data_IF_725052009380
#
_entry.id   IF_725052009380
#
_cell.length_a   1.000
_cell.length_b   1.000
_cell.length_c   1.000
_cell.angle_alpha   90.00
_cell.angle_beta   90.00
_cell.angle_gamma   90.00
#
_symmetry.space_group_name_H-M   'P 1'
#
loop_
_entity.id
_entity.type
_entity.pdbx_description
1 polymer ?
#
# COMPACT_ATOMS: atom_id res chain seq x y z
N UNK A 1 -11.62 13.14 -15.31
CA UNK A 1 -12.19 12.69 -14.38
C UNK A 1 -13.29 13.72 -13.60
N UNK A 2 -14.59 13.28 -12.97
CA UNK A 2 -15.57 13.98 -12.58
C UNK A 2 -15.38 13.62 -10.94
N UNK A 3 -15.22 14.65 -10.19
CA UNK A 3 -15.35 14.63 -8.40
C UNK A 3 -16.34 13.26 -8.11
N UNK A 4 -17.17 12.79 -8.55
CA UNK A 4 -17.91 11.56 -7.87
C UNK A 4 -16.96 10.50 -8.58
N UNK A 5 -16.41 10.14 -9.68
CA UNK A 5 -15.34 9.26 -10.15
C UNK A 5 -14.76 8.65 -8.79
N UNK A 6 -13.96 9.84 -8.02
CA UNK A 6 -12.77 9.77 -7.54
C UNK A 6 -13.27 9.31 -6.34
N UNK A 7 -14.25 10.01 -5.75
CA UNK A 7 -14.48 9.54 -4.26
C UNK A 7 -15.28 7.71 -4.44
N UNK A 8 -15.65 7.10 -6.27
CA UNK A 8 -15.69 5.96 -6.01
C UNK A 8 -14.73 5.17 -6.05
N UNK A 9 -13.35 5.75 -6.51
CA UNK A 9 -12.29 5.01 -6.95
C UNK A 9 -11.71 4.58 -5.60
N UNK A 10 -11.57 5.98 -4.83
CA UNK A 10 -10.76 5.88 -3.42
C UNK A 10 -11.87 4.67 -2.53
N UNK A 11 -13.13 4.77 -2.35
CA UNK A 11 -14.08 3.61 -1.64
C UNK A 11 -13.51 2.22 -2.55
N UNK A 12 -13.10 1.83 -3.82
CA UNK A 12 -12.87 0.65 -3.74
C UNK A 12 -11.78 0.55 -3.82
N UNK A 13 -10.75 1.38 -3.55
CA UNK A 13 -9.54 0.72 -2.96
C UNK A 13 -9.65 0.57 -1.63
N UNK A 14 -9.93 0.98 -1.09
CA UNK A 14 -10.09 1.02 0.28
C UNK A 14 -10.77 -0.59 0.73
N UNK A 15 -11.97 -0.91 -0.32
CA UNK A 15 -12.15 -2.30 0.24
C UNK A 15 -11.23 -3.40 -0.59
N UNK A 16 -10.64 -3.01 -1.19
CA UNK A 16 -9.25 -3.49 -2.02
C UNK A 16 -8.79 -4.02 -0.69
N UNK A 17 -7.78 -3.34 -0.33
CA UNK A 17 -6.89 -3.47 0.44
C UNK A 17 -7.42 -3.68 2.04
N UNK A 18 -8.82 -3.41 2.40
CA UNK A 18 -9.63 -4.49 2.98
C UNK A 18 -9.76 -6.06 3.01
N UNK A 19 -9.90 -6.29 2.03
CA UNK A 19 -10.60 -8.06 1.53
C UNK A 19 -8.83 -8.33 1.34
N UNK A 20 -7.54 -7.64 1.06
CA UNK A 20 -6.14 -8.12 1.26
C UNK A 20 -5.53 -8.36 2.70
N UNK A 21 -6.25 -7.59 3.29
CA UNK A 21 -5.93 -7.83 4.84
C UNK A 21 -6.80 -9.14 5.36
N UNK A 22 -8.22 -9.45 5.22
CA UNK A 22 -8.20 -10.11 5.73
C UNK A 22 -7.91 -11.89 5.05
N UNK A 23 -7.14 -11.78 3.78
CA UNK A 23 -6.35 -13.11 3.48
C UNK A 23 -5.64 -13.68 4.30
N UNK A 24 -5.43 -15.00 4.86
CA UNK A 24 -4.91 -15.87 5.93
C UNK A 24 -3.60 -15.42 5.12
N UNK A 25 -2.38 -15.09 6.13
CA UNK A 25 -0.77 -14.86 5.88
C UNK A 25 -0.46 -13.86 4.90
N UNK A 26 -1.45 -12.74 4.51
CA UNK A 26 -1.26 -11.63 4.42
C UNK A 26 -0.34 -10.23 5.09
N UNK A 27 -1.00 -10.71 6.37
CA UNK A 27 -0.51 -9.63 7.78
C UNK A 27 0.91 -10.17 8.11
N UNK A 28 0.89 -11.18 8.11
CA UNK A 28 2.33 -11.51 8.04
C UNK A 28 3.39 -11.05 7.36
N UNK A 29 3.24 -11.52 5.99
CA UNK A 29 3.76 -10.92 4.91
C UNK A 29 4.35 -9.79 4.58
N UNK A 30 2.69 -8.79 4.33
CA UNK A 30 3.28 -7.46 4.74
C UNK A 30 4.10 -6.62 5.82
N UNK A 31 4.31 -7.05 6.94
CA UNK A 31 4.96 -6.84 8.06
C UNK A 31 6.37 -7.42 7.81
N UNK A 32 6.87 -8.53 7.05
CA UNK A 32 8.00 -8.61 6.44
C UNK A 32 8.18 -8.24 5.68
N UNK A 33 7.56 -7.60 4.87
CA UNK A 33 8.09 -6.65 3.22
C UNK A 33 8.55 -5.54 4.16
N UNK A 34 7.52 -4.92 4.96
CA UNK A 34 8.10 -3.74 6.11
C UNK A 34 8.92 -3.70 6.46
N UNK A 35 9.33 -4.54 7.13
CA UNK A 35 10.22 -4.44 8.59
C UNK A 35 12.00 -4.90 7.80
N UNK A 36 11.57 -5.66 6.40
CA UNK A 36 12.67 -6.29 6.32
C UNK A 36 13.21 -5.93 5.42
N UNK A 37 12.51 -5.20 4.49
CA UNK A 37 12.70 -4.92 2.86
C UNK A 37 12.64 -3.41 2.80
N UNK A 38 12.07 -2.86 4.39
CA UNK A 38 11.69 -1.46 3.78
C UNK A 38 10.47 -0.83 3.02
N UNK A 39 9.36 -1.83 2.42
CA UNK A 39 8.82 -1.26 1.82
C UNK A 39 7.67 -0.77 2.22
N UNK A 40 7.13 0.68 1.76
CA UNK A 40 6.13 0.85 1.83
C UNK A 40 4.63 0.18 1.56
N UNK A 41 3.97 -0.23 2.46
CA UNK A 41 2.93 -1.68 2.46
C UNK A 41 1.74 -1.19 1.72
N UNK A 42 1.32 0.32 1.64
CA UNK A 42 0.12 1.14 1.32
C UNK A 42 0.62 1.08 -0.62
N UNK A 43 1.67 1.51 -0.72
CA UNK A 43 1.97 1.62 -1.96
C UNK A 43 2.22 0.16 -2.68
N UNK A 44 2.53 -1.08 -2.19
CA UNK A 44 2.05 -2.15 -2.72
C UNK A 44 0.82 -2.73 -2.95
N UNK A 45 0.11 -2.42 -1.90
CA UNK A 45 -1.56 -2.51 -2.31
C UNK A 45 -1.87 -1.70 -3.11
N UNK A 46 -1.07 -0.91 -3.40
CA UNK A 46 -1.79 0.23 -4.66
C UNK A 46 -1.26 -0.01 -6.36
N UNK A 47 -0.01 -0.92 -5.82
CA UNK A 47 0.81 -1.34 -6.81
C UNK A 47 -0.39 -2.58 -7.01
N UNK A 48 -0.93 -3.44 -6.38
CA UNK A 48 -1.75 -4.94 -6.42
C UNK A 48 -3.54 -4.18 -7.20
N UNK A 49 -3.71 -3.08 -6.67
CA UNK A 49 -5.13 -2.46 -7.57
C UNK A 49 -4.32 -2.53 -8.84
N UNK A 50 -4.06 -1.77 -9.21
CA UNK A 50 -3.51 -1.20 -10.77
C UNK A 50 -3.15 -2.53 -10.98
N UNK A 51 -2.33 -3.59 -11.50
CA UNK A 51 -2.06 -4.70 -11.54
C UNK A 51 -3.55 -5.46 -11.99
N UNK A 52 -3.84 -5.33 -10.97
CA UNK A 52 -5.54 -5.93 -11.12
C UNK A 52 -6.52 -5.74 -12.38
N UNK A 53 -6.48 -4.40 -12.65
CA UNK A 53 -7.23 -3.57 -13.52
C UNK A 53 -6.61 -3.62 -14.48
N UNK A 54 -5.25 -4.29 -15.06
CA UNK A 54 -4.60 -4.10 -16.03
C UNK A 54 -4.16 -2.55 -16.21
N UNK A 55 -3.86 -2.09 -15.35
CA UNK A 55 -3.40 -0.77 -15.29
C UNK A 55 -2.27 -0.24 -15.52
N UNK A 56 -1.15 0.44 -15.65
CA UNK A 56 0.18 0.75 -15.71
C UNK A 56 0.65 2.20 -15.07
N UNK A 57 1.71 2.26 -14.35
CA UNK A 57 2.04 3.73 -14.40
C UNK A 57 3.15 3.48 -14.91
N UNK A 58 3.69 4.88 -15.44
CA UNK A 58 5.07 4.72 -15.94
C UNK A 58 5.84 5.09 -14.84
N UNK A 59 7.06 4.79 -14.49
CA UNK A 59 8.56 5.02 -13.53
C UNK A 59 8.16 6.83 -13.16
N UNK A 60 7.43 7.41 -13.58
CA UNK A 60 7.57 9.15 -13.55
C UNK A 60 6.52 9.56 -12.44
N UNK A 61 5.56 8.16 -12.92
CA UNK A 61 4.14 8.40 -11.70
C UNK A 61 4.19 8.03 -10.55
N UNK A 62 5.19 6.69 -10.57
CA UNK A 62 5.65 6.34 -9.40
C UNK A 62 6.24 6.72 -8.44
N UNK A 63 6.92 7.53 -8.67
CA UNK A 63 7.96 8.51 -8.38
C UNK A 63 6.95 9.88 -7.51
N UNK A 64 6.37 10.37 -8.56
CA UNK A 64 5.48 11.46 -7.92
C UNK A 64 3.94 11.08 -7.39
N UNK A 65 3.89 9.63 -7.73
CA UNK A 65 2.75 9.30 -6.07
C UNK A 65 3.42 8.75 -4.39
N UNK A 66 4.83 8.55 -4.82
CA UNK A 66 5.56 8.16 -3.78
C UNK A 66 6.08 9.86 -2.95
N UNK A 67 6.43 10.78 -3.79
CA UNK A 67 7.02 12.23 -3.18
C UNK A 67 5.18 12.60 -2.78
N UNK A 68 4.03 12.32 -3.40
CA UNK A 68 3.12 12.86 -2.59
C UNK A 68 2.27 11.78 -1.63
N UNK A 69 2.62 10.90 -1.61
CA UNK A 69 3.21 9.87 -0.10
C UNK A 69 3.32 9.93 1.17
N UNK A 70 4.69 10.66 0.95
CA UNK A 70 5.74 10.72 1.94
C UNK A 70 5.50 11.61 3.02
N UNK A 71 4.85 12.45 2.65
CA UNK A 71 4.53 13.49 3.91
C UNK A 71 3.87 13.26 4.76
N UNK A 72 2.56 12.58 4.38
CA UNK A 72 1.25 12.16 4.88
C UNK A 72 2.09 10.58 6.01
N UNK A 73 3.15 9.55 5.30
CA UNK A 73 3.61 8.71 5.94
C UNK A 73 4.73 9.24 6.93
N UNK A 74 5.72 10.28 6.66
CA UNK A 74 6.14 10.68 7.77
C UNK A 74 5.56 11.74 8.80
N UNK A 75 4.60 12.17 8.95
CA UNK A 75 3.98 12.84 9.87
C UNK A 75 2.84 12.47 10.47
N UNK A 76 2.57 11.47 9.91
CA UNK A 76 0.76 10.87 10.59
C UNK A 76 1.40 9.27 10.92
N UNK A 77 1.45 8.66 10.11
CA UNK A 77 1.11 7.10 9.59
C UNK A 77 2.50 6.49 10.91
N UNK A 78 4.13 6.77 10.40
CA UNK A 78 4.95 6.90 10.90
C UNK A 78 4.96 7.23 12.78
N UNK A 79 4.69 8.47 13.21
CA UNK A 79 4.68 8.60 14.39
C UNK A 79 3.18 7.06 15.29
N UNK A 80 2.23 7.36 14.51
CA UNK A 80 1.24 6.40 15.36
C UNK A 80 1.88 4.53 15.16
N UNK A 81 2.91 4.37 14.01
CA UNK A 81 3.48 3.45 14.21
C UNK A 81 4.52 2.83 15.47
N UNK A 82 5.29 3.98 15.10
CA UNK A 82 6.19 4.27 16.35
C UNK A 82 5.09 4.42 18.10
N UNK A 83 4.24 4.50 18.32
CA UNK A 83 3.01 4.65 19.46
C UNK A 83 3.09 3.24 19.84
N UNK A 84 2.52 2.92 18.68
CA UNK A 84 1.59 1.11 18.70
C UNK A 84 3.13 0.30 19.12
N UNK A 85 4.34 0.49 18.28
CA UNK A 85 5.55 -0.49 18.94
C UNK A 85 5.50 -0.75 20.44
N UNK A 86 5.63 0.77 21.07
CA UNK A 86 6.10 1.32 22.06
C UNK A 86 4.96 0.64 23.10
N UNK A 87 3.95 0.80 22.86
CA UNK A 87 2.60 0.25 23.93
C UNK A 87 2.39 -1.83 23.71
N UNK A 88 2.71 -1.92 22.75
CA UNK A 88 3.23 -3.61 22.32
C UNK A 88 3.75 -4.58 23.77
N UNK A 89 2.73 -5.14 24.08
CA UNK A 89 3.09 -6.15 25.12
C UNK A 89 3.11 -5.90 26.47
N UNK A 90 2.62 -4.61 26.47
CA UNK A 90 2.59 -3.66 27.96
C UNK A 90 1.16 -4.36 28.61
N UNK A 91 1.15 -4.80 29.73
CA UNK A 91 -0.36 -4.95 30.42
C UNK A 91 -1.19 -3.91 30.59
N UNK A 92 -0.05 -2.34 31.21
CA UNK A 92 -0.86 -1.26 31.72
C UNK A 92 -1.61 -0.17 30.57
N UNK A 93 -0.62 -0.50 29.33
CA UNK A 93 -1.01 -0.23 28.00
C UNK A 93 -2.24 -0.50 26.92
N UNK A 94 -2.46 -1.83 27.48
CA UNK A 94 -3.56 -2.77 26.70
C UNK A 94 -4.58 -1.93 25.92
N UNK A 95 -5.79 -1.16 27.01
CA UNK A 95 -6.63 -0.32 25.90
C UNK A 95 -5.77 0.48 24.90
N UNK A 96 -4.91 1.38 25.32
CA UNK A 96 -4.55 2.34 24.31
C UNK A 96 -3.80 1.80 23.42
N UNK A 97 -2.76 0.56 23.40
CA UNK A 97 -2.65 -0.38 22.14
C UNK A 97 -3.37 -0.44 20.97
N UNK A 98 -4.84 -0.90 21.37
CA UNK A 98 -5.86 -1.24 20.39
C UNK A 98 -6.24 0.20 20.18
N UNK A 99 -6.39 1.50 20.71
CA UNK A 99 -6.91 2.48 20.36
C UNK A 99 -5.99 3.33 18.82
N UNK A 100 -4.21 2.94 19.56
CA UNK A 100 -3.45 3.74 18.85
C UNK A 100 -3.20 2.93 17.98
N UNK A 101 -3.79 1.29 17.23
CA UNK A 101 -3.72 0.38 16.12
C UNK A 101 -4.55 0.69 15.36
N UNK A 102 -6.14 1.44 16.04
CA UNK A 102 -7.04 1.25 15.29
C UNK A 102 -6.74 3.03 14.60
N UNK A 103 -6.12 3.51 15.02
CA UNK A 103 -5.79 5.24 14.50
C UNK A 103 -5.01 4.93 13.66
N UNK A 104 -3.83 4.28 13.30
CA UNK A 104 -2.90 4.05 12.63
C UNK A 104 -3.26 2.89 11.39
N UNK A 105 -4.30 1.96 11.50
CA UNK A 105 -5.22 1.53 10.25
C UNK A 105 -5.88 2.38 9.82
N UNK A 106 -6.74 3.46 10.18
CA UNK A 106 -7.74 4.55 9.73
C UNK A 106 -6.65 5.29 8.71
N UNK A 107 -5.58 6.02 9.61
CA UNK A 107 -4.61 6.88 8.77
C UNK A 107 -4.00 6.35 7.63
N UNK A 108 -3.90 4.94 7.77
CA UNK A 108 -3.42 4.01 6.12
C UNK A 108 -4.45 3.92 5.16
N UNK A 109 -5.73 3.57 6.23
CA UNK A 109 -6.58 3.95 4.68
C UNK A 109 -7.17 5.04 4.55
N UNK A 110 -7.26 6.51 5.15
CA UNK A 110 -7.19 7.60 4.31
C UNK A 110 -6.32 7.77 3.51
N UNK A 111 -5.33 7.46 3.89
CA UNK A 111 -4.39 7.61 2.61
C UNK A 111 -4.41 7.24 1.31
N UNK A 112 -4.40 5.59 1.24
CA UNK A 112 -5.19 5.03 0.41
C UNK A 112 -6.09 5.56 -0.44
N UNK A 113 -7.64 5.90 0.17
CA UNK A 113 -8.34 6.80 -0.51
C UNK A 113 -8.13 7.80 -0.89
N UNK A 114 -7.24 8.80 -0.79
CA UNK A 114 -6.76 10.42 -1.33
C UNK A 114 -6.30 9.50 -2.38
N UNK A 115 -5.03 8.65 -2.20
CA UNK A 115 -3.81 8.25 -3.03
C UNK A 115 -4.82 8.00 -4.44
N UNK A 116 -5.94 7.17 -4.64
CA UNK A 116 -7.04 7.07 -5.61
C UNK A 116 -7.52 8.32 -6.43
N UNK A 117 -7.92 9.17 -5.68
CA UNK A 117 -8.42 10.29 -5.97
C UNK A 117 -7.28 11.65 -6.41
N UNK A 118 -6.16 11.47 -5.64
CA UNK A 118 -5.08 12.34 -6.13
C UNK A 118 -4.55 11.64 -7.65
N UNK A 119 -4.08 10.25 -7.57
CA UNK A 119 -3.72 9.57 -8.91
C UNK A 119 -4.89 9.70 -10.36
N UNK A 120 -4.84 11.03 -10.98
CA UNK A 120 -5.97 11.22 -11.77
C UNK A 120 -6.13 9.92 -13.37
N UNK A 121 -5.10 9.04 -13.19
CA UNK A 121 -5.08 8.33 -15.05
C UNK A 121 -4.28 8.79 -15.86
N UNK A 122 -4.43 10.13 -15.71
CA UNK A 122 -3.76 10.93 -16.84
C UNK A 122 -2.51 10.78 -17.87
N UNK A 123 -1.76 9.41 -17.30
CA UNK A 123 -0.76 8.99 -17.78
C UNK A 123 -0.62 7.62 -18.10
N UNK A 124 -1.82 7.03 -18.17
CA UNK A 124 -1.59 5.58 -18.66
C UNK A 124 -1.28 5.44 -19.49
N UNK A 125 0.27 5.35 -19.46
CA UNK A 125 1.09 5.05 -20.69
C UNK A 125 0.81 3.51 -21.12
N UNK A 126 1.14 3.49 -22.99
CA UNK A 126 0.37 2.36 -23.86
C UNK A 126 0.60 1.14 -23.70
N UNK A 127 0.95 0.54 -22.12
CA UNK A 127 1.22 -0.82 -21.71
C UNK A 127 0.09 -1.20 -21.11
N UNK A 128 -1.22 -1.16 -21.76
CA UNK A 128 -2.59 -2.30 -20.78
C UNK A 128 -2.03 -3.54 -21.08
N UNK A 129 -1.17 -3.96 -19.96
CA UNK A 129 -0.60 -5.63 -19.68
C UNK A 129 0.09 -6.07 -18.38
N UNK A 130 0.55 -4.70 -18.07
CA UNK A 130 1.30 -4.72 -16.73
C UNK A 130 0.58 -5.77 -15.64
N UNK A 131 1.34 -6.93 -15.12
CA UNK A 131 1.10 -8.02 -14.36
C UNK A 131 1.19 -7.36 -13.29
N UNK A 132 0.53 -7.60 -11.90
CA UNK A 132 0.42 -7.27 -10.57
C UNK A 132 2.21 -7.16 -10.18
N UNK A 133 2.93 -8.34 -10.73
CA UNK A 133 4.46 -8.61 -10.19
C UNK A 133 4.77 -7.64 -10.78
N UNK A 134 4.87 -7.17 -12.16
CA UNK A 134 5.32 -5.71 -13.08
C UNK A 134 5.63 -4.55 -12.23
N UNK A 135 4.09 -4.08 -11.68
CA UNK A 135 3.22 -3.38 -10.98
C UNK A 135 3.87 -3.09 -9.72
N UNK A 136 4.49 -3.86 -9.08
CA UNK A 136 5.18 -4.33 -7.50
C UNK A 136 6.77 -4.20 -7.84
N UNK A 137 7.11 -4.33 -8.93
CA UNK A 137 8.83 -4.08 -9.16
C UNK A 137 8.75 -2.69 -9.20
N UNK A 138 7.66 -2.20 -10.32
CA UNK A 138 8.04 -0.50 -10.54
C UNK A 138 7.83 0.24 -9.08
N UNK A 139 6.58 -0.28 -8.26
CA UNK A 139 6.60 0.08 -7.22
C UNK A 139 8.05 0.64 -5.89
N UNK A 140 8.68 -0.82 -5.95
CA UNK A 140 10.01 -1.12 -5.36
C UNK A 140 10.81 0.32 -5.94
N UNK A 141 10.82 -0.14 -7.16
CA UNK A 141 12.07 0.69 -7.64
C UNK A 141 11.56 2.41 -8.03
N UNK A 142 10.60 2.66 -7.65
CA UNK A 142 10.15 4.29 -7.18
C UNK A 142 10.66 4.72 -6.50
N UNK A 143 10.71 3.70 -5.01
CA UNK A 143 10.35 3.34 -3.69
C UNK A 143 12.47 3.69 -3.26
N UNK A 144 13.21 3.39 -4.60
CA UNK A 144 14.92 3.07 -4.15
C UNK A 144 14.95 1.63 -3.82
N UNK A 145 13.87 0.84 -3.72
CA UNK A 145 14.56 -0.42 -2.70
C UNK A 145 14.57 -1.23 -4.15
N UNK A 146 15.80 -1.76 -3.84
CA UNK A 146 17.10 -3.09 -4.87
C UNK A 146 15.67 -4.21 -4.97
N UNK A 147 15.42 -4.97 -6.11
CA UNK A 147 14.52 -6.24 -6.07
C UNK A 147 15.34 -7.54 -5.95
N UNK A 148 15.69 -7.99 -4.72
CA UNK A 148 16.66 -9.29 -4.26
C UNK A 148 15.87 -10.46 -4.42
N UNK A 149 16.19 -11.23 -4.94
CA UNK A 149 16.14 -12.43 -5.08
C UNK A 149 14.42 -13.05 -3.80
N UNK A 150 15.62 -12.43 -2.43
CA UNK A 150 14.53 -12.83 -1.53
C UNK A 150 13.01 -11.85 -1.33
N UNK A 151 13.29 -10.70 -1.51
CA UNK A 151 12.16 -9.90 -1.63
C UNK A 151 11.18 -10.30 -3.02
N UNK A 152 11.84 -10.31 -4.25
CA UNK A 152 11.02 -10.83 -5.57
C UNK A 152 9.76 -12.02 -5.17
N UNK A 153 10.51 -12.93 -4.51
CA UNK A 153 9.89 -14.64 -4.41
C UNK A 153 8.72 -13.33 -2.63
N UNK A 154 8.68 -12.58 -2.29
CA UNK A 154 7.46 -12.31 -1.48
C UNK A 154 6.83 -11.47 -1.95
N UNK A 155 6.87 -10.52 -3.32
CA UNK A 155 6.22 -9.65 -4.09
C UNK A 155 5.47 -10.85 -4.68
N UNK A 156 6.08 -11.98 -5.33
CA UNK A 156 5.07 -13.10 -6.23
C UNK A 156 4.03 -13.53 -4.82
N UNK A 157 4.52 -13.82 -4.33
CA UNK A 157 3.57 -14.01 -2.66
C UNK A 157 2.48 -13.08 -2.89
N UNK A 158 3.01 -12.02 -2.75
CA UNK A 158 1.62 -10.90 -2.28
C UNK A 158 1.17 -10.77 -3.34
N UNK A 159 1.42 -10.79 -4.34
CA UNK A 159 0.37 -11.03 -6.26
C UNK A 159 -0.51 -12.08 -6.07
N UNK A 160 -0.20 -13.38 -5.67
CA UNK A 160 -1.04 -14.07 -5.44
C UNK A 160 -2.22 -14.39 -4.55
N UNK A 161 -1.76 -13.56 -3.27
CA UNK A 161 -2.90 -13.39 -2.15
C UNK A 161 -3.53 -12.30 -2.62
N UNK A 162 -3.27 -11.14 -3.01
CA UNK A 162 -3.77 -9.82 -3.33
C UNK A 162 -4.84 -10.20 -4.45
N UNK A 163 -4.40 -11.35 -5.09
CA UNK A 163 -5.53 -11.76 -6.59
C UNK A 163 -7.17 -11.63 -5.95
N UNK A 164 -7.97 -11.34 -6.53
CA UNK A 164 -9.58 -11.59 -6.56
C UNK A 164 -9.82 -13.27 -6.44
N UNK A 165 -10.40 -13.74 -5.80
CA UNK A 165 -11.26 -15.42 -5.21
C UNK A 165 -12.18 -15.16 -6.39
#
# INVERSE_FOLDING_TARGET
MNELQQVEAGVMLRRFAEGVYEQPGVEPLLLDLQDNHGCDVLLLLYACWLGQRREAASFSRWEAIVDWHWPWQAQVVTPLRTARRFLKGREDSADLYVKVKGCELEAELLQLERLASHDRGEALDIRRDDSVEEQLAACCDAQGIELSAALRGRLDRLAVLAAPL
#
